data_IF_639194401092
#
_entry.id   IF_639194401092
#
_cell.length_a   1.000
_cell.length_b   1.000
_cell.length_c   1.000
_cell.angle_alpha   90.00
_cell.angle_beta   90.00
_cell.angle_gamma   90.00
#
_symmetry.space_group_name_H-M   'P 1'
#
loop_
_entity.id
_entity.type
_entity.pdbx_description
1 polymer ?
#
# COMPACT_ATOMS: atom_id res chain seq x y z
N UNK A 1 1.34 -3.92 -26.58
CA UNK A 1 1.77 -2.97 -25.96
C UNK A 1 1.19 -2.68 -24.63
N UNK A 2 1.67 -2.12 -23.90
CA UNK A 2 1.09 -2.07 -22.53
C UNK A 2 0.54 -0.55 -22.19
N UNK A 3 -1.00 -0.73 -22.05
CA UNK A 3 -1.41 0.77 -22.20
C UNK A 3 -2.74 0.66 -21.35
N UNK A 4 -2.98 1.98 -20.52
CA UNK A 4 -4.18 2.51 -19.88
C UNK A 4 -5.57 2.14 -20.94
N UNK A 5 -6.45 1.73 -20.75
CA UNK A 5 -7.61 1.20 -21.46
C UNK A 5 -8.45 2.77 -20.95
N UNK A 6 -9.08 3.38 -21.89
CA UNK A 6 -9.79 4.43 -21.53
C UNK A 6 -11.40 4.41 -21.41
N UNK A 7 -11.26 4.31 -23.25
CA UNK A 7 -12.29 3.20 -23.70
C UNK A 7 -12.68 1.80 -24.51
N UNK A 8 -13.38 2.00 -25.72
CA UNK A 8 -13.48 1.04 -26.46
C UNK A 8 -11.98 0.85 -27.69
N UNK A 9 -12.16 2.46 -28.08
CA UNK A 9 -11.27 2.13 -28.98
C UNK A 9 -10.62 3.56 -28.21
N UNK A 10 -10.26 4.72 -27.46
CA UNK A 10 -8.99 5.28 -26.60
C UNK A 10 -8.34 4.10 -25.84
N UNK A 11 -7.02 4.69 -25.87
CA UNK A 11 -5.72 3.83 -25.25
C UNK A 11 -4.62 4.64 -24.77
N UNK A 12 -4.67 5.11 -23.45
CA UNK A 12 -3.41 5.90 -23.10
C UNK A 12 -1.93 4.84 -22.98
N UNK A 13 -1.07 5.47 -23.80
CA UNK A 13 0.20 4.12 -23.83
C UNK A 13 1.11 4.52 -22.44
N UNK A 14 1.63 2.95 -21.83
CA UNK A 14 2.24 2.96 -20.95
C UNK A 14 3.84 3.88 -21.71
N UNK A 15 4.39 3.79 -22.29
CA UNK A 15 5.89 4.36 -22.59
C UNK A 15 6.15 5.47 -22.14
N UNK A 16 7.02 5.41 -21.39
CA UNK A 16 7.46 6.66 -20.68
C UNK A 16 8.25 7.77 -21.14
N UNK A 17 8.65 7.41 -22.52
CA UNK A 17 9.76 8.15 -23.44
C UNK A 17 8.96 8.27 -25.05
N UNK A 18 7.89 8.76 -25.48
CA UNK A 18 7.54 8.59 -26.90
C UNK A 18 8.48 9.52 -27.47
N UNK A 19 9.23 9.22 -29.01
CA UNK A 19 10.12 9.76 -29.67
C UNK A 19 9.76 11.35 -29.63
N UNK A 20 8.17 11.58 -29.62
CA UNK A 20 7.82 12.88 -29.68
C UNK A 20 7.69 13.34 -28.39
N UNK A 21 8.00 14.29 -27.67
CA UNK A 21 8.05 15.26 -26.42
C UNK A 21 6.81 15.57 -26.20
N UNK A 22 5.94 15.98 -27.15
CA UNK A 22 4.81 16.72 -26.97
C UNK A 22 3.75 15.70 -26.98
N UNK A 23 4.05 14.49 -26.91
CA UNK A 23 3.07 12.95 -26.87
C UNK A 23 3.05 12.75 -25.03
N UNK A 24 4.46 13.02 -24.69
CA UNK A 24 4.72 12.34 -23.24
C UNK A 24 3.81 13.08 -22.20
N UNK A 25 2.57 12.29 -22.60
CA UNK A 25 1.66 13.04 -21.15
C UNK A 25 1.45 12.26 -19.58
N UNK A 26 0.93 12.77 -18.56
CA UNK A 26 0.88 12.50 -17.40
C UNK A 26 0.02 10.92 -17.67
N UNK A 27 -0.10 10.11 -17.10
CA UNK A 27 -0.59 9.15 -16.71
C UNK A 27 -1.80 9.53 -16.16
N UNK A 28 -2.01 10.12 -14.96
CA UNK A 28 -3.21 10.35 -14.39
C UNK A 28 -4.23 10.14 -14.94
N UNK A 29 -5.42 9.33 -14.92
CA UNK A 29 -6.29 9.32 -15.27
C UNK A 29 -7.63 9.68 -14.26
N UNK A 30 -8.29 10.42 -14.33
CA UNK A 30 -9.52 10.95 -13.85
C UNK A 30 -11.05 10.54 -14.07
N UNK A 31 -11.71 9.55 -13.46
CA UNK A 31 -13.11 8.72 -13.40
C UNK A 31 -14.02 8.99 -13.10
N UNK A 32 -14.79 10.34 -13.93
CA UNK A 32 -15.98 11.15 -13.24
C UNK A 32 -17.18 10.04 -13.64
N UNK A 33 -18.17 10.00 -12.69
CA UNK A 33 -19.72 9.39 -12.86
C UNK A 33 -20.24 8.47 -11.63
N UNK A 34 -21.74 9.35 -11.50
CA UNK A 34 -22.63 8.75 -10.66
C UNK A 34 -22.09 7.40 -9.78
N UNK A 35 -23.15 6.98 -9.28
CA UNK A 35 -23.43 5.73 -8.24
C UNK A 35 -23.59 4.50 -9.36
N UNK A 36 -23.66 3.22 -9.96
CA UNK A 36 -24.07 2.84 -11.20
C UNK A 36 -23.61 2.75 -12.45
N UNK A 37 -22.60 3.94 -12.25
CA UNK A 37 -21.89 4.73 -13.84
C UNK A 37 -21.28 3.53 -14.79
N UNK A 38 -20.73 2.30 -13.86
CA UNK A 38 -20.40 1.29 -14.32
C UNK A 38 -18.81 1.61 -14.72
N UNK A 39 -18.07 2.68 -13.56
CA UNK A 39 -16.88 3.28 -13.84
C UNK A 39 -16.04 1.56 -13.09
N UNK A 40 -15.96 0.70 -12.00
CA UNK A 40 -15.46 -0.73 -12.23
C UNK A 40 -15.36 -1.54 -13.08
N UNK A 41 -16.38 -1.79 -13.67
CA UNK A 41 -16.95 -2.12 -14.82
C UNK A 41 -16.37 -2.36 -15.82
N UNK A 42 -15.95 -0.64 -16.14
CA UNK A 42 -15.41 -0.72 -17.55
C UNK A 42 -14.48 0.10 -17.61
N UNK A 43 -13.58 0.18 -16.92
CA UNK A 43 -12.83 1.60 -16.14
C UNK A 43 -11.67 0.51 -15.58
N UNK A 44 -11.78 0.01 -14.70
CA UNK A 44 -11.29 -0.94 -13.59
C UNK A 44 -10.36 -2.16 -13.74
N UNK A 45 -11.31 -3.10 -14.06
CA UNK A 45 -11.46 -4.62 -14.01
C UNK A 45 -11.06 -4.65 -15.29
N UNK A 46 -10.83 -3.87 -17.02
CA UNK A 46 -10.44 -4.25 -18.17
C UNK A 46 -9.37 -3.98 -17.57
N UNK A 47 -8.98 -2.85 -17.24
CA UNK A 47 -7.38 -2.30 -16.71
C UNK A 47 -6.68 -3.47 -16.21
N UNK A 48 -7.13 -3.93 -15.12
CA UNK A 48 -6.64 -5.05 -14.40
C UNK A 48 -6.71 -6.32 -14.98
N UNK A 49 -7.24 -6.58 -15.85
CA UNK A 49 -7.31 -7.86 -16.72
C UNK A 49 -6.27 -7.75 -17.53
N UNK A 50 -5.62 -7.02 -18.08
CA UNK A 50 -4.75 -7.03 -18.99
C UNK A 50 -3.61 -7.00 -18.25
N UNK A 51 -3.41 -7.57 -16.73
CA UNK A 51 -1.98 -8.29 -16.45
C UNK A 51 -0.85 -7.90 -16.66
N UNK A 52 -0.31 -6.67 -17.09
CA UNK A 52 0.81 -6.52 -17.40
C UNK A 52 1.71 -5.53 -16.14
N UNK A 53 1.39 -5.39 -15.30
CA UNK A 53 1.83 -4.29 -14.18
C UNK A 53 1.56 -4.74 -12.68
N UNK A 54 2.20 -4.17 -11.59
CA UNK A 54 1.64 -4.09 -10.56
C UNK A 54 0.65 -3.29 -9.97
N UNK A 55 -0.08 -3.79 -9.23
CA UNK A 55 -1.43 -2.94 -9.35
C UNK A 55 -1.53 -2.65 -7.30
N UNK A 56 -2.20 -1.11 -6.89
CA UNK A 56 -2.63 -1.01 -5.92
C UNK A 56 -3.85 -0.54 -5.90
N UNK A 57 -5.33 -0.87 -5.32
CA UNK A 57 -6.07 -1.34 -5.51
C UNK A 57 -7.14 -0.57 -4.27
N UNK A 58 -8.01 0.30 -4.03
CA UNK A 58 -8.54 0.79 -2.69
C UNK A 58 -9.90 -0.32 -3.72
N UNK A 59 -10.43 -1.01 -2.61
CA UNK A 59 -11.62 -2.12 -2.74
C UNK A 59 -13.08 -1.79 -1.79
N UNK A 60 -13.50 -0.38 -1.31
CA UNK A 60 -14.16 -0.82 -0.16
C UNK A 60 -15.48 -1.48 -0.42
N UNK A 61 -15.87 -2.51 -1.04
CA UNK A 61 -16.92 -3.47 -1.29
C UNK A 61 -16.39 -4.91 -1.23
N UNK A 62 -14.99 -5.19 -1.63
CA UNK A 62 -14.15 -6.05 -1.97
C UNK A 62 -13.92 -7.03 -3.02
N UNK A 63 -15.25 -6.17 -3.73
CA UNK A 63 -15.82 -6.56 -4.95
C UNK A 63 -14.81 -7.00 -5.85
N UNK A 64 -13.78 -6.43 -6.02
CA UNK A 64 -13.10 -6.47 -6.92
C UNK A 64 -11.63 -7.39 -7.01
N UNK A 65 -11.99 -7.77 -5.56
CA UNK A 65 -10.95 -9.00 -5.41
C UNK A 65 -11.59 -10.51 -5.59
N UNK A 66 -12.81 -9.97 -5.21
CA UNK A 66 -13.93 -11.38 -5.48
C UNK A 66 -13.91 -11.79 -6.60
N UNK A 67 -14.14 -11.08 -7.94
CA UNK A 67 -14.32 -11.03 -9.62
C UNK A 67 -13.46 -11.09 -10.15
N UNK A 68 -12.05 -10.60 -9.79
CA UNK A 68 -10.72 -10.86 -10.22
C UNK A 68 -9.31 -11.40 -9.43
N UNK A 69 -10.14 -11.85 -8.23
CA UNK A 69 -8.54 -12.44 -7.84
C UNK A 69 -8.47 -13.76 -7.97
N UNK A 70 -9.10 -14.73 -8.44
CA UNK A 70 -9.12 -15.58 -9.38
C UNK A 70 -8.37 -15.63 -10.73
N UNK A 71 -8.48 -14.54 -11.47
CA UNK A 71 -7.80 -14.50 -12.48
C UNK A 71 -6.42 -13.94 -12.70
N UNK A 72 -6.09 -13.11 -11.30
CA UNK A 72 -4.81 -12.82 -10.65
C UNK A 72 -3.67 -13.33 -10.07
N UNK A 73 -4.65 -14.66 -9.19
CA UNK A 73 -3.67 -15.68 -8.70
C UNK A 73 -3.41 -16.35 -10.07
N UNK A 74 -4.00 -16.87 -11.02
CA UNK A 74 -3.65 -17.54 -12.39
C UNK A 74 -2.41 -16.82 -12.92
N UNK A 75 -2.21 -15.45 -13.05
CA UNK A 75 -1.14 -14.63 -13.59
C UNK A 75 -1.17 -14.36 -15.06
N UNK A 76 -0.19 -13.49 -15.52
CA UNK A 76 -0.16 -14.01 -17.00
C UNK A 76 0.56 -14.61 -17.63
N UNK A 77 0.25 -15.29 -19.08
CA UNK A 77 1.30 -16.11 -19.71
C UNK A 77 3.00 -15.48 -19.78
N UNK A 78 3.84 -16.41 -19.38
CA UNK A 78 4.81 -16.19 -19.29
C UNK A 78 5.16 -16.38 -21.05
N UNK A 79 6.23 -15.61 -21.26
CA UNK A 79 7.11 -15.12 -22.21
C UNK A 79 8.35 -15.18 -22.40
N UNK A 80 8.62 -15.30 -23.84
CA UNK A 80 10.23 -15.84 -23.84
C UNK A 80 11.11 -14.15 -24.35
N UNK A 81 12.31 -14.16 -24.33
CA UNK A 81 12.98 -12.90 -24.75
C UNK A 81 11.93 -12.47 -26.84
N UNK A 82 11.53 -13.63 -27.49
CA UNK A 82 10.91 -12.78 -28.37
C UNK A 82 9.44 -12.95 -28.61
N UNK A 83 9.08 -12.71 -27.61
CA UNK A 83 7.44 -12.55 -27.16
C UNK A 83 6.52 -13.52 -27.21
N UNK A 84 6.75 -14.87 -27.52
CA UNK A 84 6.07 -15.99 -27.78
C UNK A 84 6.16 -16.97 -25.97
N UNK A 85 4.57 -17.14 -25.98
CA UNK A 85 4.01 -18.14 -24.78
C UNK A 85 4.63 -19.42 -24.52
N UNK A 86 5.41 -19.01 -23.61
CA UNK A 86 6.24 -20.33 -22.88
C UNK A 86 5.07 -21.56 -22.31
N UNK A 87 5.66 -22.32 -22.83
CA UNK A 87 4.78 -24.26 -22.86
C UNK A 87 5.57 -24.88 -21.76
N UNK A 88 4.82 -25.73 -20.93
CA UNK A 88 5.62 -26.62 -20.59
C UNK A 88 5.43 -28.14 -21.45
N UNK A 89 5.97 -29.15 -20.66
CA UNK A 89 6.68 -30.18 -21.62
C UNK A 89 5.18 -31.25 -21.67
N UNK A 90 3.85 -30.57 -21.49
CA UNK A 90 2.84 -31.40 -21.93
C UNK A 90 1.60 -30.28 -22.44
N UNK A 91 2.33 -29.39 -22.72
CA UNK A 91 2.15 -28.26 -23.71
C UNK A 91 1.10 -26.94 -23.47
N UNK A 92 0.97 -27.21 -21.92
CA UNK A 92 0.39 -25.81 -20.92
C UNK A 92 0.83 -24.85 -20.76
N UNK A 93 0.17 -23.66 -20.90
CA UNK A 93 0.70 -22.07 -20.86
C UNK A 93 1.55 -22.30 -19.18
N UNK A 94 2.64 -22.20 -19.15
CA UNK A 94 3.38 -21.11 -17.96
C UNK A 94 2.75 -19.76 -17.89
N UNK A 95 2.29 -19.91 -16.36
CA UNK A 95 1.81 -18.33 -16.02
C UNK A 95 2.82 -17.87 -14.96
N UNK A 96 2.38 -16.52 -14.46
CA UNK A 96 3.05 -15.92 -13.66
C UNK A 96 2.36 -15.04 -12.96
N UNK A 97 1.49 -15.88 -11.62
CA UNK A 97 0.65 -15.45 -10.48
C UNK A 97 0.94 -14.35 -10.10
N UNK A 98 0.36 -13.59 -9.92
CA UNK A 98 0.34 -12.41 -9.35
C UNK A 98 0.32 -12.78 -7.54
N UNK A 99 1.35 -11.65 -6.57
CA UNK A 99 1.40 -11.86 -5.26
C UNK A 99 0.58 -11.11 -4.86
N UNK A 100 -1.18 -11.71 -4.45
CA UNK A 100 -2.10 -11.08 -3.75
C UNK A 100 -1.77 -10.56 -2.40
N UNK A 101 -1.86 -9.48 -2.50
CA UNK A 101 -1.54 -8.55 -0.66
C UNK A 101 -3.35 -8.27 -0.08
N UNK A 102 -3.59 -8.28 1.03
CA UNK A 102 -5.32 -7.93 0.95
C UNK A 102 -5.06 -7.00 2.45
N UNK A 103 -4.94 -6.08 2.34
CA UNK A 103 -5.12 -5.45 4.09
C UNK A 103 -6.45 -4.55 4.04
N UNK A 104 -7.21 -5.68 5.20
CA UNK A 104 -8.28 -5.46 5.13
C UNK A 104 -8.92 -4.59 6.46
N UNK A 105 -9.24 -3.72 6.47
CA UNK A 105 -9.63 -2.80 7.92
C UNK A 105 -10.85 -2.88 8.26
N UNK A 106 -11.64 -3.89 7.38
CA UNK A 106 -12.90 -4.22 8.05
C UNK A 106 -12.95 -5.57 8.97
N UNK A 107 -12.14 -6.15 8.41
CA UNK A 107 -12.01 -7.98 9.49
C UNK A 107 -10.70 -7.93 9.20
N UNK A 108 -9.71 -7.45 10.04
CA UNK A 108 -8.78 -7.72 10.91
C UNK A 108 -8.13 -8.93 10.60
N UNK A 109 -8.98 -10.22 11.35
CA UNK A 109 -8.72 -11.45 10.49
C UNK A 109 -8.75 -12.29 9.36
N UNK A 110 -8.96 -10.91 8.45
CA UNK A 110 -8.39 -11.35 6.83
C UNK A 110 -7.39 -10.68 6.80
N UNK A 111 -6.96 -9.72 7.44
CA UNK A 111 -5.89 -8.78 6.61
C UNK A 111 -4.40 -9.33 6.78
N UNK A 112 -3.69 -9.07 5.82
CA UNK A 112 -2.10 -9.37 6.14
C UNK A 112 -1.90 -8.19 7.72
N UNK A 113 -0.57 -8.65 8.16
CA UNK A 113 0.17 -7.64 9.25
C UNK A 113 0.87 -7.29 8.63
N UNK A 114 1.23 -6.00 8.73
CA UNK A 114 2.18 -5.06 8.79
C UNK A 114 2.77 -4.18 10.00
N UNK A 115 4.10 -4.84 9.53
CA UNK A 115 5.13 -3.91 10.75
C UNK A 115 5.73 -3.04 10.20
N UNK A 116 5.46 -1.33 10.20
CA UNK A 116 6.29 -0.44 10.17
C UNK A 116 7.58 -0.52 10.28
N UNK A 117 8.23 -1.37 11.45
CA UNK A 117 9.29 -1.04 12.23
C UNK A 117 10.39 -1.65 10.88
N UNK A 118 10.01 -2.56 9.93
CA UNK A 118 10.45 -3.43 9.41
C UNK A 118 11.39 -2.41 8.30
N UNK A 119 10.82 -1.42 8.15
CA UNK A 119 11.09 -0.25 7.06
C UNK A 119 11.91 1.07 7.60
N UNK A 120 12.37 0.95 8.89
CA UNK A 120 12.73 1.70 9.66
C UNK A 120 14.76 1.79 9.75
N UNK A 121 15.15 2.61 8.40
CA UNK A 121 16.56 2.01 8.21
C UNK A 121 17.86 3.30 9.10
N UNK A 122 16.80 4.15 9.48
CA UNK A 122 17.73 5.48 9.79
C UNK A 122 17.13 6.43 10.33
N UNK A 123 17.87 7.20 11.09
CA UNK A 123 16.53 8.37 11.74
C UNK A 123 16.09 9.14 11.19
N UNK A 124 16.06 9.32 9.99
CA UNK A 124 15.40 9.98 9.07
C UNK A 124 13.95 9.97 8.63
N UNK A 125 14.04 8.23 8.48
CA UNK A 125 12.54 7.64 8.56
C UNK A 125 12.09 7.36 9.82
N UNK A 126 12.97 7.15 10.68
CA UNK A 126 12.07 7.32 12.21
C UNK A 126 10.95 8.66 12.11
N UNK A 127 11.94 9.71 11.85
CA UNK A 127 11.45 10.47 12.16
C UNK A 127 9.70 11.13 11.00
N UNK A 128 10.52 10.51 9.98
CA UNK A 128 8.93 10.73 9.18
C UNK A 128 7.90 9.75 9.43
N UNK A 129 7.96 8.61 10.10
CA UNK A 129 7.07 7.62 10.49
C UNK A 129 6.33 8.11 11.75
N UNK A 130 7.18 8.87 13.10
CA UNK A 130 6.96 9.52 13.75
C UNK A 130 5.54 10.44 13.64
N UNK A 131 6.46 11.57 12.52
CA UNK A 131 5.54 12.84 11.74
C UNK A 131 3.80 12.01 11.00
N UNK A 132 4.04 10.86 10.81
CA UNK A 132 2.95 10.74 9.70
C UNK A 132 2.09 9.99 11.13
N UNK A 133 2.54 9.12 11.83
CA UNK A 133 2.09 8.46 13.04
C UNK A 133 1.02 10.15 13.66
N UNK A 134 1.92 11.32 14.11
CA UNK A 134 0.73 11.99 15.05
C UNK A 134 0.22 12.45 14.30
N UNK A 135 0.73 13.07 12.98
CA UNK A 135 -0.58 14.00 11.89
C UNK A 135 -1.58 12.69 11.84
N UNK A 136 -1.76 11.47 11.31
CA UNK A 136 -3.06 10.63 11.06
C UNK A 136 -3.51 10.76 12.51
N UNK A 137 -3.04 10.00 13.47
CA UNK A 137 -4.06 9.97 14.48
C UNK A 137 -4.19 11.83 15.51
N UNK A 138 -4.28 12.56 14.84
CA UNK A 138 -4.90 13.92 15.19
C UNK A 138 -6.28 13.56 14.91
N UNK A 139 -7.32 14.04 15.70
CA UNK A 139 -8.51 13.83 14.95
C UNK A 139 -8.54 15.53 14.43
N UNK A 140 -9.60 15.76 13.98
CA UNK A 140 -10.22 17.04 13.34
C UNK A 140 -10.30 18.12 14.44
N UNK A 141 -10.01 18.16 15.57
CA UNK A 141 -9.57 18.76 16.93
C UNK A 141 -8.53 19.44 16.73
N UNK A 142 -8.48 21.05 17.57
CA UNK A 142 -7.93 21.74 17.68
C UNK A 142 -6.47 21.98 17.13
N UNK A 143 -6.01 22.36 16.93
CA UNK A 143 -4.69 22.31 16.95
C UNK A 143 -4.11 22.33 18.27
N UNK A 144 -3.25 21.45 19.10
CA UNK A 144 -2.46 21.31 20.17
C UNK A 144 -1.92 22.37 20.09
N UNK A 145 -1.21 22.71 21.56
CA UNK A 145 0.11 23.31 21.92
C UNK A 145 1.16 22.61 21.02
N UNK A 146 1.49 23.34 20.24
CA UNK A 146 2.98 23.68 19.33
C UNK A 146 4.14 22.86 20.35
N UNK A 147 4.16 23.62 21.62
CA UNK A 147 4.94 22.48 22.67
C UNK A 147 4.75 20.88 22.62
N UNK A 148 3.49 20.79 23.33
CA UNK A 148 3.59 19.79 23.47
C UNK A 148 3.19 18.50 22.15
N UNK A 149 3.60 19.20 20.79
CA UNK A 149 3.47 18.21 19.78
C UNK A 149 4.78 17.75 19.37
N UNK A 150 5.47 18.80 19.80
CA UNK A 150 7.26 18.62 19.87
C UNK A 150 8.06 17.74 20.76
N UNK A 151 7.32 17.83 22.21
CA UNK A 151 7.39 16.87 23.07
C UNK A 151 6.89 15.15 22.93
N UNK A 152 5.93 15.19 22.29
CA UNK A 152 5.45 13.86 21.52
C UNK A 152 6.15 13.12 20.82
N UNK A 153 6.51 14.15 19.54
CA UNK A 153 7.69 13.93 18.52
C UNK A 153 9.13 12.97 19.21
N UNK A 154 9.33 14.27 19.90
CA UNK A 154 10.83 13.54 20.68
C UNK A 154 10.74 12.50 21.37
N UNK A 155 9.42 12.35 22.17
CA UNK A 155 9.34 11.20 22.69
C UNK A 155 8.93 9.69 22.56
N UNK A 156 8.41 10.09 20.72
CA UNK A 156 8.36 8.56 20.44
C UNK A 156 9.51 8.64 19.31
N UNK A 157 10.19 9.48 18.90
CA UNK A 157 11.60 9.29 18.29
C UNK A 157 12.67 8.36 18.60
N UNK A 158 12.79 8.87 20.36
CA UNK A 158 13.55 8.63 21.20
C UNK A 158 13.00 7.02 21.43
N UNK A 159 11.78 6.51 21.51
CA UNK A 159 11.45 5.35 21.96
C UNK A 159 11.53 4.05 21.18
N UNK A 160 11.41 4.62 19.56
CA UNK A 160 11.41 3.96 18.41
C UNK A 160 12.53 3.91 17.98
N UNK A 161 13.65 4.58 18.09
CA UNK A 161 15.02 4.41 18.17
C UNK A 161 15.65 3.13 19.16
N UNK A 162 14.96 3.80 20.53
CA UNK A 162 15.94 2.28 21.53
C UNK A 162 15.27 1.51 21.25
N UNK A 163 14.33 0.93 20.79
CA UNK A 163 13.48 -0.14 20.10
C UNK A 163 14.54 -0.77 18.93
N UNK A 164 15.06 0.03 18.02
CA UNK A 164 15.30 -0.54 16.68
C UNK A 164 16.96 -1.01 17.24
N UNK A 165 17.22 -0.14 17.95
CA UNK A 165 18.46 -0.24 18.44
C UNK A 165 19.00 -1.61 19.26
N UNK A 166 18.13 -1.07 20.65
CA UNK A 166 18.27 -2.39 21.84
C UNK A 166 17.37 -4.11 21.63
N UNK A 167 16.10 -3.52 21.37
CA UNK A 167 15.19 -4.88 21.05
C UNK A 167 15.59 -5.92 20.04
N UNK A 168 15.56 -7.02 19.93
CA UNK A 168 15.25 -8.59 18.84
C UNK A 168 14.16 -7.78 18.03
N UNK A 169 14.64 -8.43 16.82
CA UNK A 169 13.87 -8.22 15.89
C UNK A 169 12.64 -8.52 15.40
N UNK A 170 12.03 -9.02 16.07
CA UNK A 170 11.21 -9.41 16.41
C UNK A 170 9.98 -8.76 17.95
N UNK A 171 11.07 -8.02 18.51
CA UNK A 171 10.26 -7.14 19.48
C UNK A 171 10.22 -5.60 18.46
N UNK A 172 10.66 -5.49 17.55
CA UNK A 172 11.10 -4.07 16.97
C UNK A 172 8.92 -4.51 16.36
N UNK A 173 8.07 -3.39 17.25
CA UNK A 173 6.90 -3.65 16.63
C UNK A 173 6.24 -2.36 17.47
N UNK A 174 4.71 -2.32 17.34
CA UNK A 174 4.07 -1.31 17.95
C UNK A 174 3.83 -2.01 19.34
N UNK A 175 3.87 -3.23 19.63
CA UNK A 175 3.03 -3.71 21.05
C UNK A 175 4.39 -2.75 21.91
N UNK A 176 5.42 -3.18 21.67
CA UNK A 176 6.41 -2.88 22.86
C UNK A 176 6.96 -1.76 23.09
N UNK A 177 6.78 -0.79 21.66
CA UNK A 177 6.53 0.94 21.83
C UNK A 177 5.12 0.62 23.07
N UNK A 178 4.13 0.24 22.97
CA UNK A 178 3.10 0.86 23.76
C UNK A 178 3.36 0.43 25.20
N UNK A 179 3.93 -0.83 25.08
CA UNK A 179 4.81 -2.14 26.79
C UNK A 179 5.12 -0.44 27.16
N UNK A 180 6.45 0.19 26.85
CA UNK A 180 7.33 0.87 27.14
C UNK A 180 6.87 2.51 27.61
N UNK A 181 5.39 2.98 26.55
CA UNK A 181 4.80 4.21 27.02
C UNK A 181 4.23 3.86 28.69
N UNK A 182 3.44 2.71 28.44
CA UNK A 182 2.46 2.11 29.93
C UNK A 182 3.42 2.05 31.21
N UNK A 183 4.94 1.53 30.74
CA UNK A 183 5.80 1.26 32.28
C UNK A 183 5.80 2.67 32.09
N UNK A 184 6.17 4.08 31.42
CA UNK A 184 6.42 5.50 31.98
C UNK A 184 5.35 6.19 32.51
N UNK A 185 4.20 5.47 32.74
CA UNK A 185 2.65 5.94 33.12
C UNK A 185 3.55 6.06 34.65
N UNK A 186 3.49 7.59 35.33
CA UNK A 186 3.62 7.41 36.65
C UNK A 186 2.42 7.54 37.48
N UNK A 187 2.51 6.44 38.01
CA UNK A 187 1.42 6.41 39.13
C UNK A 187 1.52 7.16 40.37
N UNK A 188 0.73 8.21 40.47
CA UNK A 188 0.78 9.03 41.93
C UNK A 188 0.04 7.75 42.95
N UNK A 189 0.98 7.22 43.65
CA UNK A 189 0.58 6.71 44.95
C UNK A 189 -0.24 7.55 45.80
N UNK A 190 -1.35 7.52 45.89
CA UNK A 190 -2.34 8.23 46.53
C UNK A 190 -1.47 8.00 48.39
N UNK A 191 -0.33 8.42 48.49
CA UNK A 191 0.27 8.55 50.19
C UNK A 191 -0.53 10.16 50.12
N UNK A 192 -1.50 9.96 50.76
CA UNK A 192 -2.06 11.34 51.88
C UNK A 192 -1.49 11.48 53.06
#
# INVERSE_FOLDING_TARGET
QQNVILTQTERLTMSSRPKIAKYARNKNVLVIGGSGSGKTRFFVKPNLMQLHSSYVITDPKGTILLECGALLQQGSPKRSEDGKVLRDAKGRIIREPYRIKVFNTINFKKSLHYNPFVYLHSEKDILKFVTALISNTKGDGKTGDEFWEKCEKLLYTALIAFILEEASQEEQNFATLMDLLNMMEVHEDDDG
#
